data_IF_874809473737
#
_entry.id   IF_874809473737
#
_cell.length_a   1.000
_cell.length_b   1.000
_cell.length_c   1.000
_cell.angle_alpha   90.00
_cell.angle_beta   90.00
_cell.angle_gamma   90.00
#
_symmetry.space_group_name_H-M   'P 1'
#
loop_
_entity.id
_entity.type
_entity.pdbx_description
1 polymer ?
#
# COMPACT_ATOMS: atom_id res chain seq x y z
N UNK A 1 4.49 7.89 -38.18
CA UNK A 1 3.72 6.63 -38.62
C UNK A 1 4.25 5.57 -37.93
N UNK A 2 3.02 4.92 -37.00
CA UNK A 2 3.93 3.81 -35.65
C UNK A 2 3.78 2.47 -36.62
N UNK A 3 4.95 1.69 -37.09
CA UNK A 3 4.79 0.80 -37.69
C UNK A 3 4.64 -0.74 -37.09
N UNK A 4 3.95 -1.49 -38.48
CA UNK A 4 2.86 -2.97 -38.28
C UNK A 4 3.49 -3.69 -36.99
N UNK A 5 4.95 -3.52 -36.18
CA UNK A 5 5.61 -4.20 -35.62
C UNK A 5 5.12 -3.95 -34.26
N UNK A 6 5.39 -2.47 -33.92
CA UNK A 6 5.18 -1.54 -32.93
C UNK A 6 3.25 -1.89 -32.52
N UNK A 7 2.52 -1.80 -33.40
CA UNK A 7 1.14 -2.27 -32.86
C UNK A 7 0.96 -3.91 -32.72
N UNK A 8 1.63 -4.54 -33.35
CA UNK A 8 1.62 -6.05 -33.18
C UNK A 8 2.22 -5.85 -31.02
N UNK A 9 3.27 -5.33 -30.67
CA UNK A 9 3.60 -5.18 -29.60
C UNK A 9 2.53 -4.68 -28.79
N UNK A 10 2.18 -3.57 -29.08
CA UNK A 10 1.29 -2.86 -28.37
C UNK A 10 -0.15 -4.09 -28.13
N UNK A 11 -0.58 -4.86 -29.17
CA UNK A 11 -2.07 -5.27 -28.81
C UNK A 11 -1.31 -6.69 -27.92
N UNK A 12 -0.07 -7.24 -28.45
CA UNK A 12 0.24 -8.49 -27.50
C UNK A 12 0.66 -8.33 -26.31
N UNK A 13 0.94 -6.78 -25.62
CA UNK A 13 1.39 -6.17 -24.21
C UNK A 13 0.01 -6.03 -23.48
N UNK A 14 -1.04 -5.37 -24.36
CA UNK A 14 -2.61 -5.14 -24.14
C UNK A 14 -3.27 -6.19 -23.36
N UNK A 15 -2.85 -7.48 -24.48
CA UNK A 15 -4.24 -8.69 -24.18
C UNK A 15 -3.14 -9.70 -22.88
N UNK A 16 -1.92 -9.75 -22.88
CA UNK A 16 -1.28 -9.93 -21.44
C UNK A 16 -1.80 -9.33 -20.54
N UNK A 17 -2.43 -8.02 -20.82
CA UNK A 17 -2.49 -7.31 -19.69
C UNK A 17 -3.89 -7.84 -18.62
N UNK A 18 -4.83 -7.80 -20.05
CA UNK A 18 -6.37 -8.19 -19.74
C UNK A 18 -6.65 -9.61 -19.30
N UNK A 19 -5.23 -10.39 -19.77
CA UNK A 19 -5.32 -11.70 -19.31
C UNK A 19 -4.83 -12.02 -17.40
N UNK A 20 -4.22 -10.55 -16.87
CA UNK A 20 -3.32 -10.49 -15.75
C UNK A 20 -4.71 -10.33 -14.84
N UNK A 21 -5.22 -9.24 -15.15
CA UNK A 21 -6.48 -8.65 -14.47
C UNK A 21 -7.70 -9.83 -14.12
N UNK A 22 -7.87 -10.37 -15.95
CA UNK A 22 -9.35 -11.65 -15.72
C UNK A 22 -8.45 -12.67 -14.64
N UNK A 23 -7.33 -12.84 -14.34
CA UNK A 23 -6.83 -13.84 -13.49
C UNK A 23 -6.85 -13.10 -11.93
N UNK A 24 -6.85 -11.55 -11.59
CA UNK A 24 -6.61 -11.30 -10.45
C UNK A 24 -8.13 -11.55 -9.88
N UNK A 25 -9.20 -10.95 -11.25
CA UNK A 25 -10.30 -11.10 -11.13
C UNK A 25 -10.60 -12.12 -10.08
N UNK A 26 -10.54 -13.43 -10.88
CA UNK A 26 -11.02 -14.63 -10.65
C UNK A 26 -10.66 -15.02 -9.19
N UNK A 27 -9.18 -14.65 -8.84
CA UNK A 27 -9.06 -14.89 -7.91
C UNK A 27 -8.99 -14.19 -6.58
N UNK A 28 -9.47 -13.05 -6.68
CA UNK A 28 -10.46 -12.15 -5.41
C UNK A 28 -11.85 -12.69 -5.40
N UNK A 29 -12.60 -12.96 -6.55
CA UNK A 29 -14.05 -13.66 -6.33
C UNK A 29 -13.65 -15.45 -6.03
N UNK A 30 -12.61 -16.08 -6.10
CA UNK A 30 -12.22 -17.61 -5.63
C UNK A 30 -12.05 -17.21 -3.82
N UNK A 31 -11.30 -15.72 -3.54
CA UNK A 31 -10.93 -15.62 -2.24
C UNK A 31 -12.74 -15.20 -1.74
N UNK A 32 -12.70 -13.91 -1.58
CA UNK A 32 -14.57 -14.11 -1.49
C UNK A 32 -15.60 -15.50 -1.18
N UNK A 33 -15.76 -16.07 -2.45
CA UNK A 33 -16.50 -17.07 -1.94
C UNK A 33 -16.07 -18.07 -1.25
N UNK A 34 -14.76 -18.34 -0.65
CA UNK A 34 -14.74 -19.34 0.24
C UNK A 34 -13.90 -18.90 1.76
N UNK A 35 -13.87 -17.31 1.95
CA UNK A 35 -14.34 -16.53 2.93
C UNK A 35 -15.26 -16.13 3.17
N UNK A 36 -16.61 -16.39 2.50
CA UNK A 36 -18.56 -15.92 2.56
C UNK A 36 -18.56 -17.66 2.88
N UNK A 37 -18.18 -18.93 2.51
CA UNK A 37 -17.96 -19.80 2.85
C UNK A 37 -17.84 -20.55 4.35
N UNK A 38 -16.59 -19.95 4.58
CA UNK A 38 -16.17 -20.14 5.96
C UNK A 38 -17.01 -19.32 6.97
N UNK A 39 -17.22 -18.41 7.03
CA UNK A 39 -18.42 -17.57 7.82
C UNK A 39 -19.90 -17.95 7.55
N UNK A 40 -20.56 -18.50 6.37
CA UNK A 40 -21.30 -19.54 6.43
C UNK A 40 -21.58 -20.88 7.22
N UNK A 41 -20.33 -21.39 7.43
CA UNK A 41 -20.35 -22.68 8.00
C UNK A 41 -20.01 -22.11 9.78
N UNK A 42 -19.17 -21.09 10.00
CA UNK A 42 -19.16 -20.98 11.38
C UNK A 42 -20.34 -20.24 12.15
N UNK A 43 -21.69 -19.43 11.30
CA UNK A 43 -22.45 -19.06 11.75
C UNK A 43 -23.42 -20.57 11.83
N UNK A 44 -23.45 -21.32 11.26
CA UNK A 44 -24.66 -22.20 11.88
C UNK A 44 -23.69 -23.25 12.77
N UNK A 45 -21.83 -23.37 12.98
CA UNK A 45 -21.83 -24.14 13.91
C UNK A 45 -21.73 -23.40 15.03
N UNK A 46 -22.31 -21.96 15.02
CA UNK A 46 -22.23 -21.15 16.60
C UNK A 46 -23.98 -21.37 16.55
N UNK A 47 -24.60 -21.58 15.76
CA UNK A 47 -26.45 -21.46 15.90
C UNK A 47 -26.97 -23.39 16.72
N UNK A 48 -26.18 -24.17 16.61
CA UNK A 48 -26.04 -25.55 16.94
C UNK A 48 -25.12 -25.56 18.26
N UNK A 49 -24.06 -24.84 18.70
CA UNK A 49 -23.56 -24.87 20.05
C UNK A 49 -24.63 -23.92 20.94
N UNK A 50 -24.96 -23.05 20.15
CA UNK A 50 -25.82 -21.80 21.52
C UNK A 50 -27.60 -22.88 21.80
N UNK A 51 -27.74 -23.63 20.98
CA UNK A 51 -28.88 -24.47 21.38
C UNK A 51 -28.72 -26.06 22.28
N UNK A 52 -27.33 -26.30 22.61
CA UNK A 52 -27.12 -27.30 23.40
C UNK A 52 -26.83 -26.85 24.72
N UNK A 53 -26.21 -25.22 24.55
CA UNK A 53 -25.86 -24.87 26.43
C UNK A 53 -26.67 -24.09 27.07
N UNK A 54 -28.34 -24.33 26.79
CA UNK A 54 -29.38 -23.67 27.41
C UNK A 54 -29.69 -25.36 28.53
N UNK A 55 -29.52 -25.91 28.50
CA UNK A 55 -29.24 -27.35 29.07
C UNK A 55 -28.23 -27.26 30.74
N UNK A 56 -27.22 -27.04 30.69
CA UNK A 56 -26.51 -27.03 31.94
C UNK A 56 -25.78 -26.10 32.22
N UNK A 57 -26.23 -26.20 33.64
CA UNK A 57 -25.48 -24.73 34.38
C UNK A 57 -24.11 -25.40 34.93
N UNK A 58 -23.26 -25.58 34.28
CA UNK A 58 -21.60 -25.78 34.99
C UNK A 58 -20.82 -24.49 34.42
N UNK A 59 -19.97 -22.90 35.40
CA UNK A 59 -19.08 -22.80 34.50
C UNK A 59 -17.50 -23.07 34.56
N UNK A 60 -17.02 -23.10 33.09
CA UNK A 60 -15.84 -23.61 32.92
C UNK A 60 -15.20 -22.46 32.72
N UNK A 61 -13.66 -21.70 33.20
CA UNK A 61 -13.32 -20.49 33.11
C UNK A 61 -12.94 -20.08 31.23
N UNK A 62 -13.06 -18.97 31.34
CA UNK A 62 -12.46 -18.77 29.85
C UNK A 62 -11.17 -18.59 29.18
N UNK A 63 -11.08 -19.55 28.19
CA UNK A 63 -9.74 -19.66 27.07
C UNK A 63 -10.22 -18.25 26.42
N UNK A 64 -8.88 -17.55 26.01
CA UNK A 64 -9.23 -16.49 25.37
C UNK A 64 -9.17 -17.03 23.92
N UNK A 65 -10.31 -17.10 23.13
CA UNK A 65 -10.86 -17.23 21.47
C UNK A 65 -10.17 -15.76 20.70
N UNK A 66 -9.34 -16.53 19.83
CA UNK A 66 -8.56 -15.59 18.76
C UNK A 66 -9.41 -15.08 18.22
N UNK A 67 -9.78 -13.77 18.64
CA UNK A 67 -11.14 -12.51 17.75
C UNK A 67 -10.44 -12.36 16.52
N UNK A 68 -10.87 -13.70 15.67
CA UNK A 68 -10.97 -13.12 14.24
C UNK A 68 -11.73 -11.97 13.33
N UNK A 69 -10.79 -10.68 13.49
CA UNK A 69 -10.99 -9.45 13.75
C UNK A 69 -11.56 -9.11 12.24
N UNK A 70 -12.84 -8.71 11.72
CA UNK A 70 -13.47 -8.27 10.83
C UNK A 70 -12.87 -7.08 10.06
N UNK A 71 -12.08 -7.49 9.08
CA UNK A 71 -11.49 -6.19 8.64
C UNK A 71 -12.77 -4.85 8.23
N UNK A 72 -12.99 -4.41 9.25
CA UNK A 72 -14.10 -3.17 9.15
C UNK A 72 -13.17 -1.76 7.98
N UNK A 73 -13.71 -1.53 7.41
CA UNK A 73 -12.98 -0.26 6.67
C UNK A 73 -12.55 0.87 7.65
N UNK A 74 -11.74 0.64 7.79
CA UNK A 74 -10.21 0.94 8.70
C UNK A 74 -10.82 3.01 8.73
N UNK A 75 -11.78 3.26 9.44
CA UNK A 75 -12.55 4.75 9.90
C UNK A 75 -11.55 5.17 11.27
N UNK A 76 -10.52 4.31 11.58
CA UNK A 76 -9.43 4.91 12.61
C UNK A 76 -8.30 4.33 12.77
N UNK A 77 -7.07 4.84 13.12
CA UNK A 77 -5.81 4.55 12.79
C UNK A 77 -5.76 3.34 13.82
N UNK A 78 -5.04 1.93 12.14
CA UNK A 78 -4.92 0.65 12.73
C UNK A 78 -3.64 0.33 13.99
N UNK A 79 -3.85 -0.80 14.89
CA UNK A 79 -2.93 -0.31 16.28
C UNK A 79 -2.14 -1.46 15.96
N UNK A 80 -1.12 -0.64 16.08
CA UNK A 80 0.35 -0.80 15.53
C UNK A 80 0.95 -2.66 16.07
N UNK A 81 0.43 -3.36 16.95
CA UNK A 81 0.17 -4.92 17.08
C UNK A 81 0.38 -5.45 15.60
N UNK A 82 -0.69 -4.88 15.15
CA UNK A 82 -0.84 -5.30 13.83
C UNK A 82 0.36 -5.37 12.91
N UNK A 83 1.17 -5.06 13.43
CA UNK A 83 3.03 -4.91 12.26
C UNK A 83 3.51 -6.70 12.85
N UNK A 84 2.80 -6.62 14.11
CA UNK A 84 3.32 -8.57 14.54
C UNK A 84 5.04 -8.20 15.02
N UNK A 85 5.63 -7.25 15.16
CA UNK A 85 7.27 -7.23 15.24
C UNK A 85 7.71 -8.28 14.51
N UNK A 86 7.66 -8.25 13.14
CA UNK A 86 7.76 -8.96 12.21
C UNK A 86 8.52 -8.07 10.67
N UNK A 87 9.06 -8.83 9.69
CA UNK A 87 9.21 -8.80 8.70
C UNK A 87 7.65 -8.90 7.74
N UNK A 88 7.21 -8.40 7.04
CA UNK A 88 6.51 -8.72 5.74
C UNK A 88 6.75 -8.67 4.48
N UNK A 89 6.81 -9.21 3.81
CA UNK A 89 6.66 -9.22 2.00
C UNK A 89 5.65 -9.33 1.17
N UNK A 90 5.96 -8.64 0.67
CA UNK A 90 4.98 -8.52 -0.80
C UNK A 90 5.14 -7.92 -2.04
N UNK A 91 4.37 -7.45 -2.78
CA UNK A 91 4.22 -6.64 -4.34
C UNK A 91 3.46 -5.47 -3.98
N UNK A 92 3.75 -4.23 -4.80
CA UNK A 92 3.10 -3.44 -5.22
C UNK A 92 2.99 -3.55 -6.81
N UNK A 93 1.87 -3.69 -7.43
CA UNK A 93 2.10 -4.19 -8.90
C UNK A 93 1.66 -2.79 -9.35
N UNK A 94 1.95 -2.20 -10.50
CA UNK A 94 1.84 -0.68 -10.75
C UNK A 94 2.14 -1.26 -12.02
N UNK A 95 0.79 0.14 -13.20
CA UNK A 95 0.87 -0.47 -14.57
C UNK A 95 2.12 -0.31 -15.61
N UNK A 96 3.68 -0.02 -15.02
CA UNK A 96 4.51 0.16 -15.45
C UNK A 96 4.95 -1.79 -14.98
N UNK A 97 5.08 -2.33 -14.12
CA UNK A 97 5.40 -3.70 -14.14
C UNK A 97 5.36 -3.61 -12.45
N UNK A 98 5.89 -4.53 -11.67
CA UNK A 98 5.77 -5.23 -10.35
C UNK A 98 6.96 -4.49 -9.62
N UNK A 99 6.66 -4.14 -7.97
CA UNK A 99 7.76 -4.22 -7.41
C UNK A 99 8.05 -5.05 -6.39
N UNK A 100 9.12 -5.95 -5.92
CA UNK A 100 8.70 -6.29 -4.77
C UNK A 100 9.08 -5.89 -3.40
N UNK A 101 8.70 -5.56 -2.03
CA UNK A 101 8.50 -4.80 -1.11
C UNK A 101 8.98 -5.79 0.14
N UNK A 102 10.12 -5.59 0.91
CA UNK A 102 9.70 -6.21 2.69
C UNK A 102 9.69 -4.65 3.67
N UNK A 103 8.80 -4.69 4.28
CA UNK A 103 8.33 -4.01 5.12
C UNK A 103 9.01 -4.31 6.71
N UNK A 104 9.63 -3.23 7.58
CA UNK A 104 10.13 -3.78 8.54
C UNK A 104 9.14 -3.53 10.10
N UNK A 105 8.23 -4.27 10.45
CA UNK A 105 6.92 -4.46 11.23
C UNK A 105 7.52 -3.62 13.11
N UNK A 106 8.88 -4.27 13.02
CA UNK A 106 9.68 -3.88 14.42
C UNK A 106 10.18 -2.51 14.22
N UNK A 107 10.90 -1.93 13.14
CA UNK A 107 11.30 -1.10 13.40
C UNK A 107 10.26 0.39 12.91
N UNK A 108 9.27 0.31 12.75
CA UNK A 108 8.20 1.06 11.93
C UNK A 108 6.91 0.28 12.72
N UNK A 109 6.23 -0.08 13.64
CA UNK A 109 5.32 -0.81 13.90
C UNK A 109 3.96 0.36 13.28
N UNK A 110 3.46 1.08 13.46
CA UNK A 110 2.11 1.73 13.15
C UNK A 110 2.22 2.26 11.55
N UNK A 111 3.59 2.58 11.13
CA UNK A 111 3.31 2.60 9.34
C UNK A 111 3.16 1.65 8.86
N UNK A 112 3.70 0.41 9.46
CA UNK A 112 3.46 -1.50 9.00
C UNK A 112 2.28 -1.41 9.08
N UNK A 113 1.27 -1.26 10.60
CA UNK A 113 0.46 -1.88 10.67
C UNK A 113 -0.95 -1.19 10.02
N UNK A 114 -0.35 0.34 9.60
CA UNK A 114 -1.23 0.97 8.60
C UNK A 114 -1.32 1.10 7.19
N UNK A 115 -0.33 0.32 6.78
CA UNK A 115 0.30 0.30 5.43
C UNK A 115 -0.55 -1.24 5.11
N UNK A 116 -0.02 -1.83 6.19
CA UNK A 116 -0.57 -3.72 5.67
C UNK A 116 -2.17 -3.96 5.83
N UNK A 117 -3.02 -2.89 6.80
CA UNK A 117 -4.70 -2.79 6.80
C UNK A 117 -5.04 -2.24 5.45
N UNK A 118 -4.62 -1.06 5.03
CA UNK A 118 -5.00 0.03 3.83
C UNK A 118 -4.61 -1.41 2.84
N UNK A 119 -3.58 -2.08 2.79
CA UNK A 119 -3.24 -2.76 1.49
C UNK A 119 -4.57 -3.79 1.57
N UNK A 120 -4.58 -4.50 2.22
CA UNK A 120 -5.71 -5.63 3.27
C UNK A 120 -6.89 -5.31 2.69
N UNK A 121 -7.83 -4.15 2.18
CA UNK A 121 -8.85 -3.80 1.93
C UNK A 121 -8.72 -3.10 1.06
N UNK A 122 -7.83 -3.28 0.20
CA UNK A 122 -7.50 -2.70 -1.52
C UNK A 122 -7.38 -0.70 -1.76
N UNK A 123 -7.60 -0.62 -0.65
CA UNK A 123 -7.45 1.23 -0.25
C UNK A 123 -6.14 1.74 -1.18
N UNK A 124 -5.46 1.11 -1.91
CA UNK A 124 -4.33 1.63 -2.90
C UNK A 124 -4.95 1.43 -4.37
N UNK A 125 -5.96 0.07 -4.49
CA UNK A 125 -6.41 -0.48 -5.92
C UNK A 125 -6.42 1.07 -6.69
N UNK A 126 -6.33 1.00 -7.98
CA UNK A 126 -6.58 2.21 -9.19
C UNK A 126 -6.32 3.64 -8.29
N UNK A 127 -5.08 3.51 -7.36
CA UNK A 127 -4.45 4.98 -7.08
C UNK A 127 -3.56 5.09 -8.02
N UNK A 128 -3.65 6.37 -8.30
CA UNK A 128 -1.94 7.01 -8.86
C UNK A 128 -1.12 7.92 -8.15
N UNK A 129 0.09 7.42 -8.81
CA UNK A 129 1.15 8.07 -8.04
C UNK A 129 1.14 9.31 -8.33
N UNK A 130 1.35 10.27 -7.96
CA UNK A 130 0.68 11.62 -8.39
C UNK A 130 1.65 12.88 -8.67
N UNK A 131 3.34 11.89 -7.80
CA UNK A 131 4.09 13.42 -7.70
C UNK A 131 5.87 12.77 -8.06
N UNK A 132 6.06 13.07 -9.39
CA UNK A 132 7.78 12.78 -9.36
C UNK A 132 8.58 13.70 -9.11
N UNK A 133 9.91 13.66 -8.08
CA UNK A 133 10.26 14.66 -7.90
C UNK A 133 11.98 14.14 -8.56
N UNK A 134 12.61 15.00 -9.89
CA UNK A 134 14.01 14.69 -10.52
C UNK A 134 14.78 15.88 -10.18
N UNK A 135 14.90 16.49 -9.46
CA UNK A 135 15.98 17.31 -8.36
C UNK A 135 15.70 17.82 -6.87
N UNK A 136 16.97 17.46 -6.50
CA UNK A 136 17.33 17.57 -5.02
C UNK A 136 17.23 16.25 -4.74
N UNK A 137 15.41 15.91 -4.13
CA UNK A 137 15.30 14.51 -4.27
C UNK A 137 14.75 14.12 -5.07
N UNK A 138 14.59 12.25 -5.06
CA UNK A 138 14.31 11.33 -6.56
C UNK A 138 13.42 10.58 -5.93
N UNK A 139 12.25 10.97 -5.67
CA UNK A 139 10.98 9.70 -5.09
C UNK A 139 10.03 10.29 -6.53
N UNK A 140 9.41 8.83 -6.38
CA UNK A 140 8.50 8.67 -6.61
C UNK A 140 6.78 8.84 -5.54
N UNK A 141 5.75 9.62 -5.05
CA UNK A 141 4.96 9.62 -4.37
C UNK A 141 3.48 9.29 -4.57
N UNK A 142 3.44 7.83 -3.81
CA UNK A 142 1.62 7.56 -4.05
C UNK A 142 0.78 7.35 -2.89
N UNK A 143 -0.18 6.82 -2.77
CA UNK A 143 -1.27 6.59 -1.88
C UNK A 143 -2.36 7.55 -1.49
N UNK A 144 -2.55 8.65 -2.55
CA UNK A 144 -3.54 9.39 -1.94
C UNK A 144 -5.12 8.89 -2.75
N UNK A 145 -5.83 8.66 -2.07
CA UNK A 145 -7.34 8.15 -2.47
C UNK A 145 -7.42 9.28 -4.05
N UNK A 146 -7.54 10.40 -3.84
CA UNK A 146 -8.22 11.52 -4.30
C UNK A 146 -7.63 11.26 -5.64
N UNK A 147 -6.34 10.91 -6.18
CA UNK A 147 -5.29 10.93 -7.29
C UNK A 147 -5.85 9.56 -7.92
N UNK A 148 -7.20 9.59 -7.92
CA UNK A 148 -7.52 8.39 -9.35
C UNK A 148 -7.41 9.21 -10.35
N UNK A 149 -7.11 8.49 -11.87
CA UNK A 149 -7.08 8.34 -13.05
C UNK A 149 -7.62 9.06 -13.61
N UNK A 150 -7.70 10.66 -13.14
CA UNK A 150 -8.91 11.50 -13.52
C UNK A 150 -8.05 11.86 -14.62
N UNK A 151 -8.45 13.03 -15.86
CA UNK A 151 -7.75 13.79 -16.35
C UNK A 151 -6.87 15.27 -16.16
N UNK A 152 -7.31 15.80 -14.83
CA UNK A 152 -6.39 16.58 -14.16
C UNK A 152 -5.32 16.06 -13.73
N UNK A 153 -4.05 16.31 -14.30
CA UNK A 153 -2.57 15.63 -13.14
C UNK A 153 -2.30 16.95 -12.58
N UNK A 154 -2.67 17.37 -11.75
CA UNK A 154 -2.64 18.21 -10.78
C UNK A 154 -3.85 18.18 -9.55
N UNK A 155 -4.34 17.22 -9.41
CA UNK A 155 -5.35 16.48 -8.30
C UNK A 155 -4.01 15.15 -7.27
N UNK A 156 -3.99 15.30 -6.49
CA UNK A 156 -3.31 14.67 -5.83
C UNK A 156 -2.37 15.20 -4.58
N UNK A 157 -1.99 14.45 -3.47
CA UNK A 157 -0.78 15.20 -2.21
C UNK A 157 -1.57 15.84 -1.30
N UNK A 158 -3.55 15.49 -1.50
CA UNK A 158 -4.35 16.33 -0.28
C UNK A 158 -5.24 15.05 -0.27
N UNK A 159 -5.21 13.95 -0.16
CA UNK A 159 -6.27 13.28 0.28
C UNK A 159 -5.28 11.87 1.33
N UNK A 160 -6.29 11.40 2.16
CA UNK A 160 -5.77 10.12 2.78
C UNK A 160 -6.93 9.25 3.42
N UNK A 161 -6.43 8.46 4.18
CA UNK A 161 -7.75 7.77 4.63
C UNK A 161 -8.94 8.14 5.82
N UNK A 162 -8.90 9.45 6.00
CA UNK A 162 -9.75 9.89 6.85
C UNK A 162 -9.32 9.92 8.98
N UNK A 163 -7.86 9.75 8.62
CA UNK A 163 -7.21 10.02 9.84
C UNK A 163 -6.03 10.05 9.68
N UNK A 164 -4.88 11.19 10.45
CA UNK A 164 -3.64 11.18 10.56
C UNK A 164 -2.95 10.45 12.06
N UNK A 165 -1.72 9.97 12.11
CA UNK A 165 -1.01 9.34 12.86
C UNK A 165 0.42 9.53 12.77
N UNK A 166 1.10 9.36 13.86
CA UNK A 166 2.36 9.53 14.81
C UNK A 166 2.23 9.00 15.97
N UNK A 167 3.63 9.29 16.47
CA UNK A 167 4.88 9.74 16.25
C UNK A 167 5.73 9.23 14.55
N UNK A 168 6.76 9.88 14.41
CA UNK A 168 7.94 9.22 13.21
C UNK A 168 8.69 8.67 13.95
N UNK A 169 8.85 7.22 12.96
CA UNK A 169 9.16 6.21 13.52
C UNK A 169 10.55 6.19 11.95
N UNK A 170 11.76 5.13 12.86
CA UNK A 170 12.68 4.93 12.06
C UNK A 170 13.55 5.61 11.18
N UNK A 171 13.46 6.89 11.59
CA UNK A 171 13.76 8.23 10.38
C UNK A 171 15.45 8.03 10.39
N UNK A 172 16.20 8.27 9.31
CA UNK A 172 17.48 8.34 9.02
C UNK A 172 17.95 9.49 9.98
N UNK A 173 19.35 8.90 10.74
CA UNK A 173 19.54 9.68 11.43
C UNK A 173 20.71 11.00 10.84
N UNK A 174 20.56 10.75 9.77
CA UNK A 174 21.62 11.52 8.76
C UNK A 174 20.71 12.03 7.66
N UNK A 175 19.90 12.30 7.74
CA UNK A 175 18.77 12.66 6.60
C UNK A 175 19.38 11.78 5.15
N UNK A 176 19.62 11.04 4.91
CA UNK A 176 19.91 10.13 3.75
C UNK A 176 18.91 9.06 3.57
N UNK A 177 18.22 8.66 2.44
CA UNK A 177 17.19 8.01 2.19
C UNK A 177 17.61 7.06 1.28
N UNK A 178 18.41 6.47 1.74
CA UNK A 178 18.87 5.47 0.11
C UNK A 178 17.81 4.70 -1.19
N UNK A 179 18.48 4.50 -2.33
CA UNK A 179 17.90 4.11 -3.44
C UNK A 179 17.36 2.86 -3.01
N UNK A 180 15.93 2.65 -2.81
CA UNK A 180 14.88 2.04 -2.71
C UNK A 180 14.24 1.56 -1.38
N UNK A 181 14.74 2.57 -0.41
CA UNK A 181 13.63 3.46 0.66
C UNK A 181 12.06 3.43 0.32
N UNK A 182 11.43 2.95 1.42
CA UNK A 182 9.95 2.84 1.29
C UNK A 182 9.37 3.66 2.47
N UNK A 183 9.03 5.05 2.69
CA UNK A 183 8.45 6.07 3.35
C UNK A 183 7.27 7.06 3.53
N UNK A 184 6.82 7.43 4.66
CA UNK A 184 5.65 7.88 4.87
C UNK A 184 5.86 8.94 4.11
N UNK A 185 5.13 9.48 3.28
CA UNK A 185 4.88 11.39 3.50
C UNK A 185 3.49 12.08 4.38
N UNK A 186 4.23 13.25 4.95
CA UNK A 186 3.78 14.02 5.88
C UNK A 186 3.79 15.47 5.48
N UNK A 187 2.57 16.52 6.38
CA UNK A 187 2.83 17.72 6.05
C UNK A 187 4.24 18.68 6.53
N UNK A 188 4.73 19.18 5.82
CA UNK A 188 5.90 19.79 6.77
C UNK A 188 5.56 20.00 8.69
N UNK A 189 6.83 19.91 8.98
CA UNK A 189 7.06 20.27 10.15
C UNK A 189 5.72 19.99 11.29
N UNK A 190 4.85 18.83 11.13
CA UNK A 190 3.87 18.08 11.78
C UNK A 190 4.25 16.51 11.30
N UNK A 191 4.72 16.03 12.53
CA UNK A 191 5.03 14.71 12.72
C UNK A 191 4.25 13.44 12.87
N UNK A 192 2.79 14.72 13.17
CA UNK A 192 1.26 13.62 13.15
C UNK A 192 0.29 13.63 12.30
N UNK A 193 0.87 14.05 11.02
CA UNK A 193 0.18 14.65 9.74
C UNK A 193 0.42 12.79 8.61
N UNK A 194 0.78 11.78 9.27
CA UNK A 194 1.03 10.84 8.04
C UNK A 194 -0.09 10.11 8.21
N UNK A 195 -0.52 9.75 7.04
CA UNK A 195 -1.64 9.19 6.85
C UNK A 195 -1.79 7.71 5.55
N UNK A 196 -1.98 7.82 4.46
CA UNK A 196 -1.81 6.66 3.53
C UNK A 196 -0.76 6.90 2.30
N UNK A 197 -0.67 8.15 2.20
CA UNK A 197 0.92 8.66 1.17
C UNK A 197 1.96 7.99 1.72
N UNK A 198 2.73 7.28 0.79
CA UNK A 198 4.35 7.00 0.86
C UNK A 198 5.22 7.75 -0.39
N UNK A 199 6.34 6.89 -0.44
CA UNK A 199 7.41 7.51 -1.34
C UNK A 199 8.17 6.71 -1.70
N UNK A 200 8.41 5.99 -2.77
CA UNK A 200 9.32 5.27 -3.03
C UNK A 200 10.91 6.24 -3.75
N UNK A 201 11.87 5.81 -3.29
CA UNK A 201 13.31 6.75 -3.30
C UNK A 201 13.59 5.35 -4.45
N UNK A 202 13.73 6.29 -5.95
CA UNK A 202 14.52 5.59 -7.13
C UNK A 202 16.20 6.23 -7.17
N UNK A 203 16.78 7.36 -6.37
CA UNK A 203 18.23 7.23 -5.95
C UNK A 203 18.29 7.87 -4.77
N UNK A 204 19.29 7.92 -4.28
CA UNK A 204 19.77 7.99 -3.14
C UNK A 204 19.65 9.79 -2.92
N UNK A 205 18.48 10.12 -1.44
CA UNK A 205 18.04 11.54 -1.53
C UNK A 205 18.52 12.02 0.31
N UNK A 206 19.23 13.14 -0.48
CA UNK A 206 19.07 13.68 0.82
C UNK A 206 17.96 14.99 1.39
N UNK A 207 17.03 14.06 2.32
CA UNK A 207 16.17 14.71 3.26
C UNK A 207 16.28 15.37 4.31
N UNK A 208 16.90 16.45 4.62
CA UNK A 208 17.15 17.40 6.25
C UNK A 208 15.80 17.01 6.89
N UNK A 209 16.18 16.77 8.26
CA UNK A 209 15.02 16.64 8.77
C UNK A 209 14.35 18.32 9.17
N UNK A 210 12.98 18.51 9.33
CA UNK A 210 12.50 19.79 9.75
C UNK A 210 12.52 19.81 11.32
N UNK A 211 11.16 20.40 11.84
CA UNK A 211 11.54 20.42 13.10
C UNK A 211 10.66 19.47 13.76
N UNK A 212 9.68 18.64 12.87
CA UNK A 212 9.15 17.58 13.10
C UNK A 212 9.80 16.72 13.04
N UNK A 213 11.23 16.34 12.69
CA UNK A 213 12.07 15.30 12.26
C UNK A 213 12.11 15.09 10.91
N UNK A 214 12.83 13.48 10.66
CA UNK A 214 12.62 13.08 9.24
C UNK A 214 11.16 12.37 8.87
N UNK A 215 11.01 11.68 7.82
CA UNK A 215 10.52 10.79 7.43
C UNK A 215 10.32 9.21 7.58
N UNK A 216 9.24 8.80 8.44
CA UNK A 216 9.22 7.21 8.43
C UNK A 216 9.38 6.48 7.74
N UNK A 217 10.63 5.69 8.03
CA UNK A 217 10.62 4.66 6.80
C UNK A 217 10.58 3.11 7.54
N UNK A 218 9.90 2.65 7.08
CA UNK A 218 8.91 1.54 7.10
C UNK A 218 9.29 0.10 6.47
N UNK A 219 10.08 0.40 5.29
CA UNK A 219 10.44 -0.82 4.58
C UNK A 219 11.30 -0.22 3.18
N UNK A 220 11.67 -1.66 2.42
CA UNK A 220 12.44 -0.91 1.31
C UNK A 220 11.71 -2.02 -0.06
N UNK A 221 12.53 -1.32 -1.24
CA UNK A 221 12.26 -2.54 -2.31
C UNK A 221 13.14 -3.54 -2.25
N UNK A 222 12.83 -4.60 -3.06
CA UNK A 222 13.60 -6.13 -3.05
C UNK A 222 13.67 -6.54 -4.65
N UNK A 223 12.78 -5.95 -5.23
CA UNK A 223 12.63 -6.35 -6.53
C UNK A 223 12.28 -5.25 -7.56
N UNK A 224 12.63 -5.28 -8.60
CA UNK A 224 11.86 -3.70 -9.58
C UNK A 224 12.21 -2.68 -9.53
N UNK A 225 13.55 -2.41 -9.19
CA UNK A 225 14.37 -1.21 -9.28
C UNK A 225 14.25 -0.17 -10.36
N UNK A 226 14.60 -1.27 -11.56
CA UNK A 226 14.86 -1.01 -13.17
C UNK A 226 13.60 -0.32 -13.64
N UNK A 227 12.22 -0.80 -13.00
CA UNK A 227 10.87 -0.36 -13.05
C UNK A 227 10.34 0.64 -12.73
N UNK A 228 11.05 1.33 -11.75
CA UNK A 228 10.93 2.87 -10.41
C UNK A 228 11.72 3.90 -11.18
N UNK A 229 13.26 3.03 -11.92
CA UNK A 229 13.92 3.93 -12.86
C UNK A 229 13.74 4.34 -14.01
N UNK A 230 12.80 3.68 -14.77
CA UNK A 230 12.10 3.62 -16.24
C UNK A 230 11.00 4.39 -16.32
N UNK A 231 10.36 4.66 -14.64
CA UNK A 231 9.29 5.76 -14.22
C UNK A 231 10.11 6.90 -14.23
N UNK A 232 10.68 7.15 -14.23
CA UNK A 232 11.96 8.30 -13.37
C UNK A 232 12.80 9.08 -14.37
N UNK A 233 12.77 8.35 -15.67
CA UNK A 233 13.73 8.75 -16.61
C UNK A 233 12.49 9.21 -17.97
N UNK A 234 11.34 8.37 -17.87
CA UNK A 234 10.18 8.77 -18.42
C UNK A 234 9.97 10.29 -18.30
N UNK A 235 10.40 11.10 -17.11
CA UNK A 235 10.18 12.26 -16.34
C UNK A 235 8.63 12.99 -16.28
N UNK A 236 8.72 13.98 -16.83
CA UNK A 236 7.53 14.61 -15.84
C UNK A 236 6.67 15.21 -17.29
N UNK A 237 5.58 15.68 -16.87
CA UNK A 237 4.64 16.83 -17.83
C UNK A 237 5.86 18.31 -17.59
N UNK A 238 6.00 18.73 -18.03
CA UNK A 238 6.63 20.15 -18.44
C UNK A 238 5.92 20.86 -17.59
N UNK A 239 6.94 21.56 -16.26
CA UNK A 239 6.50 22.88 -15.51
C UNK A 239 5.72 21.98 -14.01
N UNK A 240 5.58 20.73 -14.37
CA UNK A 240 5.01 19.89 -13.15
C UNK A 240 6.03 18.63 -12.20
N UNK A 241 5.52 18.12 -11.23
CA UNK A 241 5.86 17.28 -11.00
C UNK A 241 5.13 15.70 -11.34
N UNK A 242 4.30 15.97 -11.82
CA UNK A 242 3.13 14.92 -12.40
C UNK A 242 4.18 14.37 -13.58
N UNK A 243 4.21 12.81 -13.01
CA UNK A 243 4.58 11.69 -14.10
C UNK A 243 4.00 11.68 -15.24
N UNK A 244 4.51 12.08 -16.97
CA UNK A 244 4.35 11.79 -18.04
C UNK A 244 2.88 10.62 -18.26
N UNK A 245 3.39 9.50 -18.00
CA UNK A 245 2.78 8.50 -17.80
C UNK A 245 2.02 8.26 -16.55
N UNK A 246 1.00 8.27 -16.54
CA UNK A 246 -0.15 7.68 -15.50
C UNK A 246 0.42 6.52 -15.01
N UNK A 247 0.76 6.52 -13.53
CA UNK A 247 1.56 5.46 -13.04
C UNK A 247 0.27 5.12 -11.84
N UNK A 248 -0.27 4.01 -12.20
CA UNK A 248 -1.24 3.37 -11.38
C UNK A 248 -1.05 2.17 -10.03
N UNK A 249 -1.27 2.33 -9.17
CA UNK A 249 -1.40 0.97 -8.24
C UNK A 249 -2.80 0.40 -8.69
N UNK A 250 -1.96 -0.97 -9.33
CA UNK A 250 -3.03 -2.21 -9.58
C UNK A 250 -3.85 -2.65 -8.35
N UNK A 251 -2.47 -2.66 -7.30
CA UNK A 251 -2.58 -3.62 -6.09
C UNK A 251 -1.76 -3.96 -5.08
N UNK A 252 -2.14 -4.14 -4.04
CA UNK A 252 -0.63 -4.22 -3.31
C UNK A 252 -1.12 -5.78 -2.45
N UNK A 253 0.08 -6.30 -2.57
CA UNK A 253 -0.54 -7.98 -2.21
C UNK A 253 0.88 -7.90 -0.67
N UNK A 254 0.52 -8.45 0.19
CA UNK A 254 1.17 -8.54 1.94
C UNK A 254 1.05 -9.67 2.24
N UNK A 255 1.95 -10.48 2.72
CA UNK A 255 1.68 -11.67 3.05
C UNK A 255 2.76 -12.11 4.56
#
# INVERSE_FOLDING_TARGET
MSTKTEREYERRRYEKWQERQAKARARRHQQRVIAGSIVAALVLATGVVAAISLTNDDEPAATPTPSASVLANATEVPDPSLAQDRTWTGDIALTQGDLGIELDGAAAPQAVANFVTLAGEGYFDTTKCHRLTQEGIFVLQCGDPTALGTADPTTGGTGGPGYTWGPIENAPADGVYPAGTIAMARTGDDGSSMGSQFFLVYQDSPIPADTAGGYTVFGHITSGMDVLQAIADAGTIEGTQVPVSDVIIEGVNIQ
#
